data_IF_434280180613
#
_entry.id   IF_434280180613
#
_cell.length_a   1.000
_cell.length_b   1.000
_cell.length_c   1.000
_cell.angle_alpha   90.00
_cell.angle_beta   90.00
_cell.angle_gamma   90.00
#
_symmetry.space_group_name_H-M   'P 1'
#
loop_
_entity.id
_entity.type
_entity.pdbx_description
1 polymer ?
#
# COMPACT_ATOMS: atom_id res chain seq x y z
N UNK A 1 6.48 6.15 -24.36
CA UNK A 1 6.59 6.45 -23.36
C UNK A 1 5.75 7.00 -22.26
N UNK A 2 5.22 6.29 -20.91
CA UNK A 2 4.66 6.68 -19.85
C UNK A 2 4.69 8.54 -19.09
N UNK A 3 3.95 9.00 -19.05
CA UNK A 3 4.15 10.35 -18.81
C UNK A 3 4.95 10.23 -17.25
N UNK A 4 4.91 9.36 -16.40
CA UNK A 4 5.24 8.79 -15.03
C UNK A 4 7.00 8.18 -15.33
N UNK A 5 7.03 7.50 -16.31
CA UNK A 5 8.24 7.35 -16.59
C UNK A 5 8.98 8.51 -16.72
N UNK A 6 8.91 8.94 -18.08
CA UNK A 6 9.91 10.91 -18.49
C UNK A 6 10.16 11.42 -17.45
N UNK A 7 8.98 11.58 -16.40
CA UNK A 7 9.59 12.49 -14.99
C UNK A 7 10.10 11.27 -13.99
N UNK A 8 10.13 10.32 -13.73
CA UNK A 8 11.40 9.65 -13.03
C UNK A 8 12.63 9.94 -13.84
N UNK A 9 12.62 9.61 -15.00
CA UNK A 9 14.37 9.68 -15.97
C UNK A 9 14.18 11.60 -15.34
N UNK A 10 13.38 12.04 -15.59
CA UNK A 10 13.98 13.67 -15.57
C UNK A 10 14.81 13.58 -13.71
N UNK A 11 13.63 13.09 -13.11
CA UNK A 11 14.20 13.54 -11.97
C UNK A 11 15.53 12.25 -11.51
N UNK A 12 15.64 11.46 -12.10
CA UNK A 12 17.60 10.66 -11.98
C UNK A 12 18.70 11.55 -12.55
N UNK A 13 18.15 12.52 -14.21
CA UNK A 13 19.02 13.00 -14.49
C UNK A 13 19.43 14.49 -13.56
N UNK A 14 18.24 15.23 -13.17
CA UNK A 14 18.59 15.87 -12.45
C UNK A 14 19.51 16.03 -11.07
N UNK A 15 19.10 14.82 -10.37
CA UNK A 15 20.09 13.95 -9.12
C UNK A 15 21.15 13.86 -9.53
N UNK A 16 21.78 13.50 -10.61
CA UNK A 16 22.82 13.00 -11.55
C UNK A 16 24.30 14.79 -11.20
N UNK A 17 22.72 15.20 -12.53
CA UNK A 17 23.80 16.71 -12.95
C UNK A 17 24.05 17.25 -11.08
N UNK A 18 22.97 16.87 -10.40
CA UNK A 18 23.48 17.75 -8.81
C UNK A 18 24.31 17.07 -7.87
N UNK A 19 24.71 15.53 -8.44
CA UNK A 19 25.90 15.20 -7.65
C UNK A 19 27.07 15.74 -8.33
N UNK A 20 27.17 15.67 -9.76
CA UNK A 20 28.36 16.27 -10.33
C UNK A 20 28.79 17.48 -9.56
N UNK A 21 27.95 18.48 -9.72
CA UNK A 21 28.26 19.82 -9.33
C UNK A 21 28.34 19.88 -7.71
N UNK A 22 27.97 19.37 -6.77
CA UNK A 22 27.79 18.99 -5.23
C UNK A 22 28.93 18.36 -5.07
N UNK A 23 29.20 17.13 -5.66
CA UNK A 23 30.42 16.39 -5.10
C UNK A 23 31.65 15.96 -5.47
N UNK A 24 31.42 16.21 -7.13
CA UNK A 24 33.00 16.44 -8.04
C UNK A 24 32.96 18.03 -8.41
N UNK A 25 32.17 18.91 -7.61
CA UNK A 25 32.63 20.32 -7.94
C UNK A 25 32.61 21.02 -9.63
N UNK A 26 32.19 20.22 -10.44
CA UNK A 26 32.13 20.46 -11.69
C UNK A 26 31.49 21.82 -11.94
N UNK A 27 32.04 22.73 -12.65
CA UNK A 27 31.34 23.73 -12.63
C UNK A 27 30.26 24.11 -14.03
N UNK A 28 29.10 22.81 -13.69
CA UNK A 28 28.13 23.12 -14.62
C UNK A 28 26.95 23.60 -14.24
N UNK A 29 26.20 24.49 -15.15
CA UNK A 29 24.91 24.84 -14.67
C UNK A 29 23.40 23.10 -14.74
N UNK A 30 22.99 22.79 -13.81
CA UNK A 30 21.99 21.49 -13.94
C UNK A 30 21.22 22.27 -15.43
N UNK A 31 21.58 21.62 -16.04
CA UNK A 31 20.39 21.70 -17.09
C UNK A 31 18.25 21.34 -16.93
N UNK A 32 18.60 20.39 -15.76
CA UNK A 32 17.36 20.28 -15.66
C UNK A 32 16.66 21.40 -14.73
N UNK A 33 17.43 22.25 -14.06
CA UNK A 33 17.14 23.44 -13.37
C UNK A 33 16.17 24.80 -14.41
N UNK A 34 16.52 24.86 -16.06
CA UNK A 34 16.12 25.48 -16.63
C UNK A 34 14.48 25.54 -17.01
N UNK A 35 14.23 26.98 -16.84
CA UNK A 35 12.64 27.35 -16.61
C UNK A 35 11.34 26.26 -17.38
N UNK A 36 12.20 26.31 -19.18
CA UNK A 36 11.30 25.28 -19.75
C UNK A 36 11.61 23.79 -19.35
N UNK A 37 12.41 22.77 -18.45
CA UNK A 37 12.75 21.84 -18.09
C UNK A 37 11.58 21.34 -16.63
N UNK A 38 11.59 22.47 -16.05
CA UNK A 38 11.12 22.26 -14.56
C UNK A 38 9.51 22.69 -15.13
N UNK A 39 9.08 23.96 -15.90
CA UNK A 39 7.50 23.54 -16.48
C UNK A 39 7.46 22.24 -17.42
N UNK A 40 7.97 21.74 -18.20
CA UNK A 40 7.66 20.69 -18.74
C UNK A 40 7.30 18.96 -17.75
N UNK A 41 8.41 18.86 -16.89
CA UNK A 41 8.65 17.83 -15.62
C UNK A 41 7.77 18.74 -14.80
N UNK A 42 7.38 19.73 -14.27
CA UNK A 42 6.47 19.93 -13.30
C UNK A 42 5.34 18.19 -12.32
N UNK A 43 5.84 18.29 -10.76
CA UNK A 43 5.09 16.90 -10.63
C UNK A 43 3.58 17.66 -10.64
N UNK A 44 2.72 16.80 -11.10
CA UNK A 44 1.44 17.01 -10.98
C UNK A 44 0.65 16.87 -9.62
N UNK A 45 0.08 18.16 -9.22
CA UNK A 45 -0.77 17.80 -8.21
C UNK A 45 -1.41 16.28 -7.67
N UNK A 46 -1.32 15.96 -6.79
CA UNK A 46 -1.66 14.35 -6.49
C UNK A 46 -2.91 14.46 -6.75
N UNK A 47 -3.71 14.13 -7.70
CA UNK A 47 -4.94 13.88 -7.74
C UNK A 47 -5.23 12.88 -5.83
N UNK A 48 -5.96 13.18 -5.58
CA UNK A 48 -6.73 12.10 -4.33
C UNK A 48 -7.40 10.90 -5.00
N UNK A 49 -7.43 9.88 -4.31
CA UNK A 49 -8.22 9.02 -5.19
C UNK A 49 -8.87 8.59 -4.64
N UNK A 50 -9.97 7.82 -4.95
CA UNK A 50 -11.06 7.58 -4.48
C UNK A 50 -10.85 6.25 -4.05
N UNK A 51 -11.80 6.11 -2.28
CA UNK A 51 -11.14 5.49 -1.61
C UNK A 51 -12.92 4.13 -1.90
N UNK A 52 -12.20 3.23 -1.63
CA UNK A 52 -13.53 2.47 -1.88
C UNK A 52 -14.53 2.04 -0.77
N UNK A 53 -15.96 1.93 -0.89
CA UNK A 53 -16.57 1.95 0.35
C UNK A 53 -16.34 0.51 1.33
N UNK A 54 -17.21 0.77 2.29
CA UNK A 54 -17.00 -0.36 3.29
C UNK A 54 -17.88 -1.23 3.15
N UNK A 55 -18.71 -1.21 2.04
CA UNK A 55 -20.09 -2.11 1.44
C UNK A 55 -19.47 -3.20 0.34
N UNK A 56 -18.86 -1.96 -0.24
CA UNK A 56 -18.17 -2.79 -1.49
C UNK A 56 -16.81 -3.41 -0.64
N UNK A 57 -16.18 -3.25 0.08
CA UNK A 57 -15.26 -4.27 0.44
C UNK A 57 -15.73 -5.39 0.98
N UNK A 58 -16.60 -5.05 2.18
CA UNK A 58 -16.77 -6.20 3.08
C UNK A 58 -17.80 -7.42 1.73
N UNK A 59 -18.24 -6.43 0.40
CA UNK A 59 -19.17 -7.38 -0.57
C UNK A 59 -18.15 -8.32 -0.73
N UNK A 60 -17.17 -7.48 -1.43
CA UNK A 60 -16.03 -8.07 -2.39
C UNK A 60 -14.90 -9.20 -1.35
N UNK A 61 -14.84 -9.00 0.02
CA UNK A 61 -14.55 -10.23 1.03
C UNK A 61 -15.47 -11.24 1.03
N UNK A 62 -17.24 -11.03 0.87
CA UNK A 62 -17.77 -12.50 0.92
C UNK A 62 -17.98 -13.43 -0.36
N UNK A 63 -18.10 -12.52 -1.48
CA UNK A 63 -18.05 -13.20 -2.83
C UNK A 63 -17.19 -13.94 -3.15
N UNK A 64 -15.83 -13.83 -2.06
CA UNK A 64 -14.50 -14.42 -2.45
C UNK A 64 -15.11 -16.25 -1.67
N UNK A 65 -14.93 -17.19 -2.42
CA UNK A 65 -15.28 -18.51 -2.54
C UNK A 65 -13.61 -18.99 -1.97
N UNK A 66 -12.76 -19.14 -2.69
CA UNK A 66 -11.36 -19.54 -1.96
C UNK A 66 -11.07 -18.64 -0.25
N UNK A 67 -10.69 -19.70 0.58
CA UNK A 67 -10.25 -19.70 1.54
C UNK A 67 -8.84 -18.28 1.62
N UNK A 68 -8.38 -18.60 1.06
CA UNK A 68 -7.01 -18.00 0.22
C UNK A 68 -7.15 -16.61 0.07
N UNK A 69 -7.94 -16.55 -1.18
CA UNK A 69 -8.31 -14.80 -1.96
C UNK A 69 -8.62 -14.58 -1.03
N UNK A 70 -9.52 -15.01 0.23
CA UNK A 70 -10.66 -14.31 1.17
C UNK A 70 -9.55 -13.47 2.27
N UNK A 71 -8.37 -14.75 2.58
CA UNK A 71 -8.11 -14.25 3.56
C UNK A 71 -6.95 -12.81 3.24
N UNK A 72 -6.15 -13.19 1.66
CA UNK A 72 -5.24 -12.41 0.68
C UNK A 72 -6.05 -10.60 0.76
N UNK A 73 -7.60 -10.59 0.90
CA UNK A 73 -8.18 -9.57 0.99
C UNK A 73 -8.47 -8.92 2.48
N UNK A 74 -8.52 -9.90 3.08
CA UNK A 74 -8.69 -9.91 4.96
C UNK A 74 -7.47 -8.62 5.25
N UNK A 75 -6.27 -9.83 5.38
CA UNK A 75 -5.06 -8.64 5.54
C UNK A 75 -4.65 -7.73 4.89
N UNK A 76 -5.35 -7.20 3.54
CA UNK A 76 -4.73 -5.86 3.09
C UNK A 76 -6.07 -5.30 3.86
N UNK A 77 -7.17 -5.17 3.74
CA UNK A 77 -8.69 -4.72 4.00
C UNK A 77 -8.44 -4.22 5.73
N UNK A 78 -7.90 -5.18 6.22
CA UNK A 78 -8.21 -5.12 7.72
C UNK A 78 -7.25 -5.28 8.47
N UNK A 79 -5.85 -5.51 7.93
CA UNK A 79 -4.28 -5.27 8.94
C UNK A 79 -3.37 -4.32 7.94
N UNK A 80 -4.20 -3.60 6.97
CA UNK A 80 -2.96 -2.42 6.08
C UNK A 80 -2.28 -3.03 5.35
N UNK A 81 -1.92 -4.60 5.04
CA UNK A 81 -0.85 -4.76 4.31
C UNK A 81 -0.98 -4.36 3.46
N UNK A 82 0.21 -4.85 2.49
CA UNK A 82 0.58 -4.48 1.31
C UNK A 82 0.28 -5.60 0.60
N UNK A 83 0.01 -5.87 -1.02
CA UNK A 83 -0.64 -7.44 -1.08
C UNK A 83 1.20 -8.45 -1.27
N UNK A 84 2.55 -7.68 -1.56
CA UNK A 84 3.10 -8.11 -1.68
C UNK A 84 4.10 -8.38 -0.26
N UNK A 85 3.72 -8.00 1.05
CA UNK A 85 3.65 -8.28 2.31
C UNK A 85 3.01 -9.41 2.50
N UNK A 86 1.63 -9.16 2.27
CA UNK A 86 0.94 -10.96 2.17
C UNK A 86 1.23 -12.14 2.13
N UNK A 87 2.06 -11.63 0.22
CA UNK A 87 2.21 -13.00 -0.43
C UNK A 87 3.36 -13.16 -0.11
N UNK A 88 4.63 -12.58 0.81
CA UNK A 88 5.65 -13.21 1.03
C UNK A 88 5.56 -13.67 2.53
N UNK A 89 4.51 -13.83 3.05
CA UNK A 89 4.43 -13.82 4.78
C UNK A 89 4.63 -15.91 4.65
N UNK A 90 5.81 -16.28 5.75
CA UNK A 90 5.64 -17.49 5.50
C UNK A 90 5.16 -18.05 7.06
N UNK A 91 5.80 -19.47 7.43
CA UNK A 91 4.65 -19.90 8.77
C UNK A 91 5.12 -19.51 9.37
N UNK A 92 6.22 -19.68 10.01
CA UNK A 92 7.39 -19.14 10.99
C UNK A 92 6.85 -17.64 11.22
N UNK A 93 6.29 -16.64 10.82
CA UNK A 93 6.28 -15.25 10.89
C UNK A 93 4.91 -15.08 11.60
N UNK A 94 4.26 -16.27 11.61
CA UNK A 94 3.07 -16.12 12.79
C UNK A 94 3.21 -16.61 14.04
N UNK A 95 2.93 -15.45 14.98
CA UNK A 95 2.40 -16.08 16.55
C UNK A 95 1.67 -15.13 17.08
N UNK A 96 0.62 -16.27 17.08
CA UNK A 96 -0.45 -15.64 18.37
C UNK A 96 -1.16 -15.05 16.84
N UNK A 97 -1.41 -13.80 17.03
CA UNK A 97 -2.22 -12.58 16.23
C UNK A 97 -1.19 -11.42 15.95
N UNK A 98 0.27 -11.96 15.94
CA UNK A 98 0.89 -10.94 15.55
C UNK A 98 2.00 -11.58 13.98
N UNK A 99 1.89 -10.67 13.00
CA UNK A 99 2.43 -11.24 11.77
C UNK A 99 3.97 -10.44 11.66
N UNK A 100 5.48 -11.36 11.87
CA UNK A 100 6.52 -10.37 11.61
C UNK A 100 6.28 -9.91 9.96
N UNK A 101 6.49 -8.89 9.66
CA UNK A 101 7.10 -8.87 7.83
C UNK A 101 7.96 -8.23 7.90
N UNK A 102 8.96 -9.10 7.31
CA UNK A 102 10.45 -9.21 6.88
C UNK A 102 10.70 -8.58 5.51
N UNK A 103 11.86 -7.89 5.99
CA UNK A 103 12.07 -6.67 4.71
C UNK A 103 11.14 -6.10 3.89
N UNK A 104 10.34 -5.03 5.10
CA UNK A 104 9.23 -4.40 4.41
C UNK A 104 9.60 -3.23 3.81
N UNK A 105 9.17 -2.85 2.79
CA UNK A 105 9.09 -1.32 2.06
C UNK A 105 9.67 0.00 2.56
N UNK A 106 9.74 -0.19 3.90
CA UNK A 106 10.53 1.16 4.73
C UNK A 106 11.67 0.69 5.05
N UNK A 107 12.23 0.44 4.91
CA UNK A 107 13.91 -0.11 4.99
C UNK A 107 13.93 -1.03 6.13
N UNK A 108 13.66 -0.91 6.87
CA UNK A 108 13.23 -1.42 8.26
C UNK A 108 13.36 -2.96 8.16
N UNK A 109 14.00 -3.74 9.32
CA UNK A 109 14.40 -4.99 8.86
C UNK A 109 13.19 -6.12 9.32
N UNK A 110 12.63 -5.93 10.12
CA UNK A 110 10.99 -6.85 10.95
C UNK A 110 9.76 -5.42 11.29
N UNK A 111 8.51 -5.77 10.37
CA UNK A 111 7.57 -5.21 11.18
C UNK A 111 6.58 -5.53 11.36
N UNK A 112 5.68 -5.53 12.46
CA UNK A 112 4.45 -5.96 12.70
C UNK A 112 3.23 -5.91 12.39
N UNK A 113 2.51 -6.62 11.84
CA UNK A 113 0.86 -6.62 11.42
C UNK A 113 0.46 -7.63 12.59
N UNK A 114 -0.69 -7.13 12.79
CA UNK A 114 -1.72 -7.92 13.82
C UNK A 114 -3.30 -8.46 12.88
N UNK A 115 -3.39 -9.59 13.15
CA UNK A 115 -4.21 -10.34 12.49
C UNK A 115 -5.37 -11.09 13.62
N UNK A 116 -6.63 -11.15 13.30
CA UNK A 116 -7.41 -12.02 14.34
C UNK A 116 -7.69 -13.82 13.91
N UNK A 117 -7.51 -13.69 12.76
CA UNK A 117 -7.86 -14.92 12.13
C UNK A 117 -7.10 -15.54 11.11
N UNK A 118 -5.91 -15.05 11.00
CA UNK A 118 -4.84 -16.24 10.34
C UNK A 118 -4.06 -17.40 10.99
N UNK A 119 -3.94 -17.07 12.20
CA UNK A 119 -3.02 -18.28 13.04
C UNK A 119 -4.30 -19.93 13.12
N UNK A 120 -5.93 -19.52 12.59
CA UNK A 120 -6.32 -20.29 13.08
C UNK A 120 -6.37 -21.23 11.78
N UNK A 121 -6.41 -20.54 10.12
CA UNK A 121 -6.05 -20.84 8.92
C UNK A 121 -4.82 -21.94 8.74
N UNK A 122 -3.81 -20.88 9.53
CA UNK A 122 -2.04 -22.00 9.28
C UNK A 122 -2.11 -23.22 10.20
N UNK A 123 -2.64 -23.27 11.13
CA UNK A 123 -3.20 -24.32 11.88
C UNK A 123 -3.76 -25.91 11.23
N UNK A 124 -4.96 -25.32 10.00
CA UNK A 124 -5.07 -26.25 9.12
C UNK A 124 -4.32 -26.39 8.53
N UNK A 125 -3.58 -25.76 7.64
CA UNK A 125 -2.79 -26.21 6.54
C UNK A 125 -1.53 -27.04 7.43
N UNK A 126 -1.28 -27.95 7.16
CA UNK A 126 0.18 -29.16 7.50
C UNK A 126 1.29 -28.42 6.57
N UNK A 127 1.82 -27.17 6.86
CA UNK A 127 2.77 -26.54 6.51
C UNK A 127 4.15 -26.32 7.00
N UNK A 128 5.60 -26.80 6.60
CA UNK A 128 6.48 -26.61 6.98
C UNK A 128 7.29 -24.74 7.21
N UNK A 129 7.26 -24.24 8.53
CA UNK A 129 7.62 -23.59 8.79
C UNK A 129 7.90 -22.62 8.04
N UNK A 130 9.39 -22.66 6.82
CA UNK A 130 9.38 -22.00 6.01
C UNK A 130 8.53 -21.77 4.98
N UNK A 131 7.67 -22.31 4.70
CA UNK A 131 6.73 -22.40 3.18
C UNK A 131 5.33 -21.27 3.10
N UNK A 132 5.88 -20.12 2.37
CA UNK A 132 4.57 -19.51 2.15
C UNK A 132 3.46 -19.73 2.53
N UNK A 133 2.10 -19.37 3.13
CA UNK A 133 1.32 -19.25 3.48
C UNK A 133 0.85 -19.41 1.99
N UNK A 134 1.01 -18.15 1.29
CA UNK A 134 0.22 -18.34 -0.04
C UNK A 134 0.87 -18.34 -1.42
N UNK A 135 1.22 -19.89 -1.47
CA UNK A 135 2.18 -20.58 -2.86
C UNK A 135 1.46 -19.65 -4.24
N UNK A 136 1.66 -17.96 -4.38
CA UNK A 136 0.87 -17.87 -5.35
C UNK A 136 1.88 -16.18 -5.33
N UNK A 137 2.43 -16.28 -6.77
CA UNK A 137 2.93 -14.86 -7.27
C UNK A 137 1.84 -14.13 -7.41
N UNK A 138 2.55 -12.42 -7.75
CA UNK A 138 2.15 -11.39 -7.25
C UNK A 138 1.23 -11.41 -9.09
N UNK A 139 1.82 -11.80 -9.79
CA UNK A 139 0.70 -11.46 -10.98
C UNK A 139 0.06 -12.51 -11.45
N UNK A 140 -0.05 -13.59 -10.68
CA UNK A 140 -1.76 -14.58 -10.08
C UNK A 140 -2.43 -13.79 -9.12
N UNK A 141 -1.90 -13.30 -7.83
CA UNK A 141 -3.05 -12.92 -7.08
C UNK A 141 -3.50 -11.69 -7.42
N UNK A 142 -2.74 -10.51 -7.91
CA UNK A 142 -3.46 -9.51 -8.53
C UNK A 142 -4.68 -9.54 -8.91
N UNK A 143 -4.71 -9.93 -10.42
CA UNK A 143 -5.85 -10.15 -11.25
C UNK A 143 -6.86 -11.02 -10.50
N UNK A 144 -7.04 -11.91 -9.88
CA UNK A 144 -7.96 -12.52 -8.65
C UNK A 144 -8.38 -11.32 -7.89
N UNK A 145 -7.83 -10.71 -7.28
CA UNK A 145 -8.71 -9.33 -6.52
C UNK A 145 -8.86 -8.25 -7.54
N UNK A 146 -8.73 -7.91 -8.73
CA UNK A 146 -9.04 -7.36 -9.65
C UNK A 146 -10.56 -7.96 -9.77
N UNK A 147 -10.23 -8.87 -10.38
CA UNK A 147 -11.52 -9.89 -11.03
C UNK A 147 -12.60 -10.22 -10.05
N UNK A 148 -12.54 -9.87 -8.83
CA UNK A 148 -13.20 -10.23 -7.43
C UNK A 148 -14.17 -8.71 -7.11
N UNK A 149 -12.95 -7.59 -7.59
CA UNK A 149 -13.78 -6.11 -7.68
C UNK A 149 -14.82 -5.80 -8.24
N UNK A 150 -14.64 -6.39 -9.72
CA UNK A 150 -14.78 -6.01 -10.84
C UNK A 150 -16.63 -6.73 -10.91
N UNK A 151 -16.59 -8.06 -10.31
CA UNK A 151 -17.87 -8.67 -9.84
C UNK A 151 -18.68 -8.21 -9.08
N UNK A 152 -18.17 -6.98 -8.19
CA UNK A 152 -18.98 -5.97 -7.32
C UNK A 152 -19.33 -4.59 -7.83
N UNK A 153 -18.73 -4.26 -8.87
CA UNK A 153 -18.85 -3.14 -10.23
C UNK A 153 -17.48 -1.94 -9.51
N UNK A 154 -16.52 -2.56 -8.77
CA UNK A 154 -15.29 -1.92 -8.22
C UNK A 154 -13.85 -2.15 -9.06
N UNK A 155 -13.48 -1.29 -9.87
CA UNK A 155 -11.82 -1.13 -10.10
C UNK A 155 -11.08 -1.44 -8.89
N UNK A 156 -10.27 -2.51 -8.63
CA UNK A 156 -9.59 -2.40 -7.40
C UNK A 156 -7.77 -2.75 -7.90
N UNK A 157 -7.14 -1.52 -7.68
CA UNK A 157 -5.55 -1.26 -7.77
C UNK A 157 -4.49 -1.81 -6.68
N UNK A 158 -3.42 -2.05 -6.69
CA UNK A 158 -3.09 -3.00 -5.61
C UNK A 158 -2.94 -2.32 -4.09
N UNK A 159 -3.06 -0.86 -3.72
CA UNK A 159 -3.13 -0.54 -3.10
C UNK A 159 -4.23 0.18 -2.22
N UNK A 160 -5.33 0.07 -3.18
CA UNK A 160 -6.57 0.40 -2.69
C UNK A 160 -7.43 -0.40 -1.63
N UNK A 161 -7.25 -1.80 -1.18
CA UNK A 161 -7.92 -2.26 -0.37
C UNK A 161 -7.20 -1.37 1.60
N UNK A 162 -5.08 -1.71 1.16
CA UNK A 162 -5.05 -0.94 1.84
C UNK A 162 -5.30 0.30 2.11
N UNK A 163 -5.50 1.80 1.31
CA UNK A 163 -5.99 2.84 1.53
C UNK A 163 -7.07 3.01 1.99
N UNK A 164 -8.17 1.94 2.26
CA UNK A 164 -9.17 1.41 2.25
C UNK A 164 -9.18 1.44 3.59
N UNK A 165 -8.16 0.47 4.34
CA UNK A 165 -8.22 0.01 6.25
C UNK A 165 -7.45 1.40 6.35
N UNK A 166 -6.51 2.26 5.96
CA UNK A 166 -5.79 2.95 6.64
C UNK A 166 -7.21 4.53 6.90
N UNK A 167 -8.36 4.78 5.92
CA UNK A 167 -9.04 5.85 5.81
C UNK A 167 -10.48 5.30 6.98
N UNK A 168 -10.75 3.90 6.54
CA UNK A 168 -11.70 3.27 7.86
C UNK A 168 -11.80 3.05 9.16
N UNK A 169 -9.98 3.10 9.49
CA UNK A 169 -9.52 3.22 10.18
C UNK A 169 -9.27 4.29 11.12
N UNK A 170 -8.89 5.71 10.56
CA UNK A 170 -9.16 6.83 10.53
C UNK A 170 -9.64 7.57 11.03
N UNK A 171 -10.99 7.37 10.16
CA UNK A 171 -12.75 7.58 10.33
C UNK A 171 -13.42 7.56 11.72
N UNK A 172 -12.64 5.95 11.92
CA UNK A 172 -13.65 5.31 13.33
C UNK A 172 -12.58 5.99 14.53
N UNK A 173 -12.23 7.44 14.58
CA UNK A 173 -11.93 8.03 15.26
C UNK A 173 -10.31 7.63 15.91
N UNK A 174 -9.44 6.84 15.51
CA UNK A 174 -8.13 5.89 15.70
C UNK A 174 -7.04 7.27 15.21
N UNK A 175 -6.27 7.95 16.28
CA UNK A 175 -5.52 8.49 15.55
C UNK A 175 -4.22 8.52 14.46
N UNK A 176 -4.46 9.30 14.08
CA UNK A 176 -3.32 9.73 12.69
C UNK A 176 -1.90 8.61 12.69
N UNK A 177 -1.45 9.39 14.05
CA UNK A 177 -0.09 8.73 14.09
C UNK A 177 0.36 6.93 14.47
N UNK A 178 -1.10 6.65 15.43
CA UNK A 178 -1.39 4.81 15.36
C UNK A 178 -1.56 4.22 14.07
N UNK A 179 -2.71 5.15 13.34
CA UNK A 179 -2.47 4.73 11.55
C UNK A 179 -1.53 4.60 11.02
N UNK A 180 -0.65 5.51 11.13
CA UNK A 180 0.69 5.56 10.29
C UNK A 180 1.42 4.49 10.81
N UNK A 181 1.79 4.58 12.00
CA UNK A 181 3.46 3.56 12.72
C UNK A 181 2.55 2.22 12.84
N UNK A 182 1.68 1.86 13.36
CA UNK A 182 1.09 0.61 13.37
C UNK A 182 0.54 0.13 12.67
N UNK A 183 -0.54 0.64 11.94
CA UNK A 183 -1.44 -0.02 10.66
C UNK A 183 -1.06 0.16 9.56
N UNK A 184 -0.20 1.15 9.42
CA UNK A 184 0.60 1.30 7.82
C UNK A 184 1.89 0.90 7.84
N UNK A 185 2.71 0.98 8.83
CA UNK A 185 4.18 1.01 8.92
C UNK A 185 4.94 1.98 8.14
N UNK A 186 4.18 3.37 8.12
CA UNK A 186 5.07 4.23 7.52
C UNK A 186 6.13 4.92 8.46
N UNK A 187 7.39 5.53 7.80
CA UNK A 187 8.34 5.83 8.39
C UNK A 187 7.81 7.74 8.19
N UNK A 188 7.10 7.71 7.70
CA UNK A 188 6.81 9.82 7.62
C UNK A 188 5.01 9.62 7.51
N UNK A 189 4.85 10.64 8.36
CA UNK A 189 3.37 11.02 8.38
C UNK A 189 2.21 11.47 7.29
N UNK A 190 3.13 12.12 6.59
CA UNK A 190 3.00 12.66 5.13
C UNK A 190 2.46 11.13 4.44
N UNK A 191 3.11 10.72 4.20
CA UNK A 191 2.64 9.66 3.47
C UNK A 191 1.36 8.79 4.07
N UNK A 192 0.99 8.83 5.29
CA UNK A 192 -0.70 8.79 5.41
C UNK A 192 -1.34 9.14 5.51
N UNK A 193 -1.35 10.67 5.49
CA UNK A 193 -1.77 11.85 5.17
C UNK A 193 -2.35 11.58 3.52
N UNK A 194 -1.45 10.94 2.42
CA UNK A 194 -1.52 10.86 1.01
C UNK A 194 -2.72 9.52 0.86
N UNK A 195 -2.73 8.80 2.08
CA UNK A 195 -3.58 7.71 1.94
C UNK A 195 -5.02 7.92 2.21
N UNK A 196 -5.34 9.20 3.08
CA UNK A 196 -6.42 9.59 3.22
C UNK A 196 -7.12 10.21 1.80
N UNK A 197 -8.23 10.02 1.61
CA UNK A 197 -8.53 10.56 0.85
C UNK A 197 -9.53 11.75 1.33
N UNK A 198 -10.39 12.58 0.02
CA UNK A 198 -11.24 13.78 0.27
C UNK A 198 -12.40 12.92 2.09
N UNK A 199 -12.35 14.35 2.53
CA UNK A 199 -13.51 14.40 3.76
C UNK A 199 -14.54 15.24 2.74
N UNK A 200 -16.05 13.94 2.19
CA UNK A 200 -16.74 14.28 1.72
C UNK A 200 -17.60 15.53 2.92
N UNK A 201 -18.47 16.05 1.74
CA UNK A 201 -19.76 17.42 2.95
C UNK A 201 -20.35 16.46 3.89
N UNK A 202 -20.94 14.88 3.21
CA UNK A 202 -21.69 14.04 3.96
C UNK A 202 -20.80 13.45 4.99
N UNK A 203 -19.38 13.37 5.05
CA UNK A 203 -18.69 12.88 6.13
C UNK A 203 -18.12 14.20 7.17
N UNK A 204 -18.01 15.07 7.07
CA UNK A 204 -17.82 16.36 7.78
C UNK A 204 -18.90 16.46 9.01
N UNK A 205 -20.59 16.47 7.71
CA UNK A 205 -21.70 16.45 8.83
C UNK A 205 -21.60 15.49 9.94
N UNK A 206 -21.50 14.07 9.58
CA UNK A 206 -21.24 12.65 10.67
C UNK A 206 -20.34 13.77 12.00
N UNK A 207 -19.58 14.51 11.96
CA UNK A 207 -18.23 14.96 13.04
C UNK A 207 -18.75 15.91 13.45
N UNK A 208 -19.68 17.15 12.94
CA UNK A 208 -20.41 18.17 13.97
C UNK A 208 -21.37 17.69 14.66
#
# INVERSE_FOLDING_TARGET
>A
MAKSTRRLRYAQVKAFFNFLINEKAVPIKNPCQDSIMVKAFKSPRMKQKDILSRESVDEIIYRSKKIRDRLILELQARCGMRIGEVLNLRVKDITDRKLMIRQPKSGKDIEVAFAKRLSEYVRGCQHEPESRIFPICYSSALPVVRKLGEKVGVQIRHNDLRRYSATHTSRNGIPLEVVSEVLLRHQDLKTTQMYLGKITDTEAIRWM
#
